data_IF_269115260758
#
_entry.id   IF_269115260758
#
_cell.length_a   1.000
_cell.length_b   1.000
_cell.length_c   1.000
_cell.angle_alpha   90.00
_cell.angle_beta   90.00
_cell.angle_gamma   90.00
#
_symmetry.space_group_name_H-M   'P 1'
#
loop_
_entity.id
_entity.type
_entity.pdbx_description
1 polymer ?
#
# COMPACT_ATOMS: atom_id res chain seq x y z
N UNK A 1 -5.08 -5.42 -7.50
CA UNK A 1 -5.38 -4.48 -6.83
C UNK A 1 -3.83 -4.53 -5.63
N UNK A 2 -3.28 -3.80 -5.72
CA UNK A 2 -2.30 -3.86 -5.19
C UNK A 2 -2.30 -3.97 -3.79
N UNK A 3 -1.86 -5.38 -3.11
CA UNK A 3 -1.79 -5.51 -1.81
C UNK A 3 -0.68 -6.49 -1.40
N UNK A 4 0.18 -6.34 -2.04
CA UNK A 4 1.84 -6.72 -1.50
C UNK A 4 3.02 -5.54 -2.05
N UNK A 5 3.77 -5.04 -0.94
CA UNK A 5 4.95 -3.90 -1.27
C UNK A 5 5.90 -4.15 -0.96
N UNK A 6 6.97 -3.68 -1.14
CA UNK A 6 8.21 -3.79 -0.42
C UNK A 6 8.21 -2.29 -0.20
N UNK A 7 9.28 -2.18 0.54
CA UNK A 7 9.95 -0.96 1.37
C UNK A 7 11.37 -1.81 1.77
N UNK A 8 12.67 -1.36 1.10
CA UNK A 8 14.32 -1.46 1.86
C UNK A 8 15.09 -0.46 1.33
N UNK A 9 14.54 0.35 1.49
CA UNK A 9 15.41 1.90 1.22
C UNK A 9 15.87 2.33 2.70
N UNK A 10 17.07 3.11 3.27
CA UNK A 10 17.29 3.14 4.09
C UNK A 10 16.44 4.03 4.51
N UNK A 11 16.07 4.34 5.81
CA UNK A 11 15.52 4.79 6.57
C UNK A 11 15.91 6.32 6.43
N UNK A 12 17.45 6.70 6.34
CA UNK A 12 17.51 8.48 5.96
C UNK A 12 17.29 8.75 4.30
N UNK A 13 17.07 7.51 3.74
CA UNK A 13 16.74 8.11 2.51
C UNK A 13 15.38 8.17 2.25
N UNK A 14 14.54 7.70 3.01
CA UNK A 14 13.06 7.84 3.01
C UNK A 14 12.43 9.19 3.97
N UNK A 15 13.90 9.36 4.66
CA UNK A 15 13.44 10.17 5.67
C UNK A 15 13.92 11.96 4.37
N UNK A 16 15.21 11.77 4.08
CA UNK A 16 15.29 12.79 3.39
C UNK A 16 14.33 12.91 1.63
N UNK A 17 13.77 12.16 1.46
CA UNK A 17 12.74 12.36 0.35
C UNK A 17 11.48 12.44 1.08
N UNK A 18 11.21 12.34 2.18
CA UNK A 18 9.74 12.14 2.59
C UNK A 18 9.59 13.47 3.50
N UNK A 19 11.20 14.09 3.69
CA UNK A 19 11.03 15.33 4.71
C UNK A 19 10.60 15.59 6.20
N UNK A 20 10.44 14.32 6.80
CA UNK A 20 10.32 14.09 8.72
C UNK A 20 11.51 14.09 8.99
N UNK A 21 11.03 14.56 10.34
CA UNK A 21 12.32 14.99 11.32
C UNK A 21 12.05 13.52 12.05
N UNK A 22 11.60 12.50 12.57
CA UNK A 22 11.40 11.40 13.02
C UNK A 22 12.86 10.83 12.59
N UNK A 23 13.37 9.87 13.30
CA UNK A 23 14.60 8.35 12.96
C UNK A 23 14.00 6.79 13.37
N UNK A 24 12.69 6.93 12.64
CA UNK A 24 12.28 5.57 13.15
C UNK A 24 13.09 4.37 12.92
N UNK A 25 13.36 3.02 13.78
CA UNK A 25 14.39 2.21 13.31
C UNK A 25 12.73 1.16 12.69
N UNK A 26 13.57 0.93 11.49
CA UNK A 26 12.32 0.34 10.74
C UNK A 26 13.43 -0.69 9.72
N UNK A 27 12.83 -1.92 9.86
CA UNK A 27 13.56 -3.09 8.81
C UNK A 27 12.94 -2.76 7.19
N UNK A 28 14.25 -2.96 6.75
CA UNK A 28 13.37 -3.59 5.22
C UNK A 28 12.84 -4.81 5.50
N UNK A 29 11.52 -4.46 4.23
CA UNK A 29 10.55 -5.47 4.27
C UNK A 29 10.50 -5.46 2.86
N UNK A 30 10.84 -7.10 2.37
CA UNK A 30 10.38 -7.23 1.02
C UNK A 30 9.19 -7.88 0.24
N UNK A 31 7.97 -8.03 1.60
CA UNK A 31 6.61 -8.75 1.27
C UNK A 31 5.66 -8.49 2.42
N UNK A 32 5.58 -6.52 2.33
CA UNK A 32 4.43 -5.97 3.15
C UNK A 32 3.35 -6.41 2.60
N UNK A 33 2.11 -6.79 3.83
CA UNK A 33 1.22 -7.84 3.26
C UNK A 33 0.01 -6.64 4.36
N UNK A 34 -1.68 -6.37 4.21
CA UNK A 34 -2.42 -6.47 4.43
C UNK A 34 -2.33 -6.75 6.03
N UNK A 35 -3.17 -5.81 6.90
CA UNK A 35 -3.26 -6.20 8.38
C UNK A 35 -2.10 -5.67 9.14
N UNK A 36 -0.52 -5.73 8.47
CA UNK A 36 0.56 -5.56 9.01
C UNK A 36 0.74 -4.22 9.22
N UNK A 37 1.80 -3.62 10.58
CA UNK A 37 2.21 -2.37 10.50
C UNK A 37 2.98 -1.51 9.14
N UNK A 38 2.48 0.03 8.49
CA UNK A 38 3.33 0.19 6.96
C UNK A 38 3.47 1.92 8.03
N UNK A 39 4.59 2.22 7.23
CA UNK A 39 4.87 3.37 7.35
C UNK A 39 3.95 4.01 6.72
N UNK A 40 4.12 5.58 7.36
CA UNK A 40 2.56 6.91 6.29
C UNK A 40 3.51 8.21 6.54
N UNK A 41 3.47 8.91 5.96
CA UNK A 41 4.04 10.42 6.42
C UNK A 41 2.73 11.19 5.71
N UNK A 42 2.23 11.96 7.19
CA UNK A 42 1.17 12.90 7.20
C UNK A 42 1.52 14.45 7.34
N UNK A 43 0.82 15.39 7.59
CA UNK A 43 0.74 16.57 7.72
C UNK A 43 0.15 16.90 9.36
N UNK A 44 1.17 16.96 10.00
CA UNK A 44 1.01 17.27 11.44
C UNK A 44 1.25 18.83 12.15
N UNK A 45 0.21 19.69 12.34
CA UNK A 45 0.71 20.85 12.89
C UNK A 45 1.48 21.36 12.01
N UNK A 46 0.92 21.38 10.35
CA UNK A 46 2.04 21.71 9.56
C UNK A 46 3.36 21.79 8.76
N UNK A 47 3.33 20.18 10.32
CA UNK A 47 4.87 20.05 9.48
C UNK A 47 4.71 18.19 8.73
N UNK A 48 5.48 17.71 8.46
CA UNK A 48 5.91 16.03 7.60
C UNK A 48 5.97 15.41 8.93
N UNK A 49 5.35 14.46 9.13
CA UNK A 49 5.22 13.52 10.48
C UNK A 49 5.60 12.38 9.97
N UNK A 50 6.00 11.17 10.90
CA UNK A 50 6.09 9.75 10.31
C UNK A 50 5.09 9.52 11.32
N UNK A 51 4.73 8.28 11.08
CA UNK A 51 3.75 7.19 12.02
C UNK A 51 3.99 5.79 11.35
N UNK A 52 3.60 4.66 11.89
CA UNK A 52 3.12 3.65 11.86
C UNK A 52 2.22 3.27 12.06
N UNK A 53 1.00 2.70 11.05
CA UNK A 53 -0.11 2.27 11.21
C UNK A 53 -0.48 0.81 10.37
N UNK A 54 -1.93 0.60 10.47
CA UNK A 54 -2.11 -0.72 10.43
C UNK A 54 -2.79 -0.46 8.84
N UNK A 55 -2.62 -1.20 8.22
CA UNK A 55 -2.57 -1.42 6.71
C UNK A 55 -4.12 -1.99 6.62
N UNK A 56 -4.90 -1.54 6.82
CA UNK A 56 -6.42 -2.10 6.28
C UNK A 56 -7.36 -1.37 6.87
N UNK A 57 -7.90 0.22 6.28
CA UNK A 57 -8.55 0.98 6.40
C UNK A 57 -9.88 0.72 7.36
N UNK A 58 -9.80 1.74 8.62
CA UNK A 58 -11.16 0.97 9.12
C UNK A 58 -11.94 2.53 9.62
N UNK A 59 -13.29 2.80 8.47
CA UNK A 59 -13.54 4.11 9.03
C UNK A 59 -14.14 4.36 10.40
N UNK A 60 -13.85 5.75 11.17
CA UNK A 60 -14.22 5.73 12.38
C UNK A 60 -15.52 5.68 13.08
N UNK A 61 -16.61 4.92 11.81
CA UNK A 61 -18.14 4.96 12.36
C UNK A 61 -18.03 3.53 12.49
N UNK A 62 -17.40 2.17 12.43
CA UNK A 62 -17.17 0.75 12.35
C UNK A 62 -17.71 0.83 14.05
N UNK A 63 -18.52 -0.06 14.08
CA UNK A 63 -18.85 -0.54 15.82
C UNK A 63 -18.14 -1.85 15.77
N UNK A 64 -17.98 -2.48 15.19
CA UNK A 64 -17.08 -3.96 15.64
C UNK A 64 -16.37 -4.20 14.07
N UNK A 65 -15.13 -3.83 14.30
CA UNK A 65 -14.11 -3.84 13.09
C UNK A 65 -14.02 -5.59 12.78
N UNK A 66 -14.40 -6.65 13.76
CA UNK A 66 -14.18 -8.24 13.17
C UNK A 66 -15.54 -8.52 11.80
N UNK A 67 -16.44 -7.67 12.00
CA UNK A 67 -17.81 -7.63 11.06
C UNK A 67 -17.45 -6.90 9.70
N UNK A 68 -16.60 -5.93 10.09
CA UNK A 68 -15.95 -4.87 8.75
C UNK A 68 -15.27 -5.66 8.04
N UNK A 69 -15.15 -5.74 6.19
CA UNK A 69 -14.51 -6.09 5.09
C UNK A 69 -12.98 -4.78 5.34
N UNK A 70 -11.93 -5.80 4.96
CA UNK A 70 -10.84 -5.08 5.07
C UNK A 70 -10.95 -4.60 4.01
N UNK A 71 -10.54 -3.03 4.06
CA UNK A 71 -10.47 -2.19 2.94
C UNK A 71 -9.46 -1.47 3.00
N UNK A 72 -8.17 -2.55 2.17
CA UNK A 72 -6.67 -2.48 1.61
C UNK A 72 -6.49 -0.78 0.61
N UNK A 73 -7.72 -0.48 -0.60
CA UNK A 73 -7.18 -0.22 -1.14
C UNK A 73 -8.58 0.50 -1.53
N UNK A 74 -8.32 2.03 -2.22
CA UNK A 74 -9.34 2.96 -1.89
C UNK A 74 -9.09 3.31 -3.70
N UNK A 75 -10.57 3.16 -4.32
CA UNK A 75 -10.71 3.81 -5.58
C UNK A 75 -10.52 4.95 -6.07
N UNK A 76 -9.48 5.33 -6.83
CA UNK A 76 -9.66 7.21 -7.03
C UNK A 76 -10.84 7.73 -7.69
N UNK A 77 -11.57 6.88 -8.47
CA UNK A 77 -12.58 7.13 -9.12
C UNK A 77 -14.19 7.51 -8.39
N UNK A 78 -13.96 6.70 -7.04
CA UNK A 78 -14.92 7.14 -6.14
C UNK A 78 -14.74 7.43 -4.59
N UNK A 79 -13.46 7.57 -4.21
CA UNK A 79 -12.74 7.77 -2.81
C UNK A 79 -13.47 9.09 -2.42
N UNK A 80 -14.00 10.28 -3.13
CA UNK A 80 -14.63 11.34 -2.82
C UNK A 80 -15.61 11.23 -2.28
N UNK A 81 -17.15 10.05 -2.81
CA UNK A 81 -18.14 10.19 -2.48
C UNK A 81 -18.09 9.09 -1.44
N UNK A 82 -17.31 7.86 -1.44
CA UNK A 82 -17.44 6.70 -0.66
C UNK A 82 -17.73 6.84 0.31
N UNK A 83 -18.85 6.74 1.26
CA UNK A 83 -18.99 6.64 2.39
C UNK A 83 -17.80 6.34 3.58
N UNK A 84 -17.25 5.22 3.04
CA UNK A 84 -15.81 4.61 3.67
C UNK A 84 -14.74 5.77 3.85
N UNK A 85 -14.47 6.45 2.71
CA UNK A 85 -13.48 7.17 2.41
C UNK A 85 -13.55 9.17 2.23
N UNK A 86 -14.85 9.73 2.04
CA UNK A 86 -14.85 10.60 2.02
C UNK A 86 -13.91 11.38 2.71
N UNK A 87 -14.44 11.32 4.31
CA UNK A 87 -13.82 11.71 5.34
C UNK A 87 -12.52 11.98 5.06
N UNK A 88 -11.84 10.73 5.39
CA UNK A 88 -10.53 10.65 4.89
C UNK A 88 -9.77 11.27 3.63
N UNK A 89 -10.49 10.97 2.76
CA UNK A 89 -9.97 11.71 1.69
C UNK A 89 -10.11 13.45 1.90
N UNK A 90 -10.84 14.27 2.42
CA UNK A 90 -11.18 15.83 3.28
C UNK A 90 -10.07 15.94 4.09
N UNK A 91 -9.59 15.08 5.06
CA UNK A 91 -8.88 15.71 6.02
C UNK A 91 -7.89 15.16 6.20
N UNK A 92 -7.68 13.71 6.00
CA UNK A 92 -6.73 12.73 6.24
C UNK A 92 -5.57 11.68 5.53
N UNK A 93 -5.52 12.87 4.27
CA UNK A 93 -4.10 12.08 3.29
C UNK A 93 -2.83 11.66 4.13
N UNK A 94 -2.35 10.82 3.24
CA UNK A 94 -0.83 10.90 3.95
C UNK A 94 -0.30 9.86 2.69
N UNK A 95 0.78 9.98 2.65
CA UNK A 95 2.36 9.57 1.45
C UNK A 95 2.63 7.99 2.28
N UNK A 96 2.32 6.64 1.26
CA UNK A 96 2.87 5.32 1.89
C UNK A 96 4.19 5.48 1.12
N UNK A 97 5.18 5.27 1.40
CA UNK A 97 6.94 5.31 0.92
C UNK A 97 6.93 3.77 0.57
N UNK A 98 7.55 3.55 -0.84
CA UNK A 98 7.87 1.84 -1.06
C UNK A 98 8.13 1.94 -2.06
N UNK A 99 9.43 1.11 -2.06
CA UNK A 99 10.36 0.98 -3.11
C UNK A 99 9.75 -0.36 -4.37
N UNK A 100 8.57 -0.54 -3.97
CA UNK A 100 7.97 -1.03 -5.54
C UNK A 100 6.78 -2.07 -4.78
N UNK A 101 6.02 -2.60 -6.08
CA UNK A 101 4.84 -3.28 -5.59
C UNK A 101 4.57 -4.56 -6.30
N UNK A 102 3.86 -5.55 -5.81
CA UNK A 102 3.90 -6.85 -6.80
C UNK A 102 2.39 -6.56 -7.11
N UNK A 103 1.86 -7.28 -8.14
CA UNK A 103 0.61 -7.17 -8.86
C UNK A 103 0.73 -8.55 -9.50
N UNK A 104 -0.10 -9.44 -9.34
CA UNK A 104 -0.32 -11.00 -10.44
C UNK A 104 -1.09 -11.06 -11.54
N UNK A 105 -0.57 -11.69 -12.33
CA UNK A 105 -1.44 -11.51 -13.91
C UNK A 105 -3.00 -12.09 -14.05
N UNK A 106 -3.70 -11.42 -14.86
CA UNK A 106 -5.20 -12.37 -14.97
C UNK A 106 -5.23 -13.31 -15.36
N UNK A 107 -4.05 -13.95 -16.22
CA UNK A 107 -3.88 -15.27 -16.58
C UNK A 107 -3.59 -16.29 -15.77
N UNK A 108 -4.18 -17.73 -15.78
CA UNK A 108 -4.18 -18.80 -14.74
C UNK A 108 -3.11 -19.52 -15.58
N UNK A 109 -2.16 -20.06 -14.97
CA UNK A 109 -1.73 -19.78 -13.42
C UNK A 109 -1.55 -18.28 -13.46
N UNK A 110 -1.45 -17.96 -12.23
CA UNK A 110 -1.52 -16.12 -11.84
C UNK A 110 0.14 -16.40 -11.39
N UNK A 111 0.71 -15.03 -12.49
CA UNK A 111 2.10 -15.40 -11.85
C UNK A 111 2.36 -13.87 -11.23
N UNK A 112 3.18 -13.95 -10.27
CA UNK A 112 3.58 -12.28 -9.34
C UNK A 112 4.42 -11.64 -10.45
N UNK A 113 4.18 -10.50 -10.38
CA UNK A 113 5.57 -9.43 -11.20
C UNK A 113 5.55 -8.43 -9.79
N UNK A 114 6.70 -8.18 -9.66
CA UNK A 114 7.39 -6.69 -9.25
C UNK A 114 7.60 -5.93 -9.96
N UNK A 115 7.11 -4.70 -9.47
CA UNK A 115 6.71 -3.29 -9.93
C UNK A 115 7.80 -2.28 -9.44
N UNK A 116 8.63 -1.70 -9.56
CA UNK A 116 9.64 -0.44 -9.36
C UNK A 116 9.80 0.25 -10.25
N UNK A 117 10.17 1.28 -9.43
CA UNK A 117 10.82 2.68 -10.02
C UNK A 117 12.10 2.47 -11.16
N UNK A 118 12.05 2.53 -11.97
CA UNK A 118 13.70 2.47 -13.42
C UNK A 118 14.61 2.81 -12.59
N UNK A 119 14.75 3.56 -12.19
CA UNK A 119 15.95 4.72 -11.80
C UNK A 119 16.21 4.01 -10.10
N UNK A 120 15.32 3.33 -9.64
CA UNK A 120 15.51 2.97 -8.60
C UNK A 120 15.21 3.70 -7.42
N UNK A 121 15.30 3.80 -5.94
CA UNK A 121 15.26 4.57 -4.98
C UNK A 121 13.15 4.60 -4.53
N UNK A 122 12.94 4.94 -3.56
CA UNK A 122 11.75 5.01 -3.25
C UNK A 122 10.35 5.76 -3.35
N UNK A 123 9.55 5.50 -3.38
CA UNK A 123 8.18 6.30 -4.00
C UNK A 123 7.24 6.47 -3.47
N UNK A 124 6.54 7.39 -3.43
CA UNK A 124 5.38 7.18 -2.56
C UNK A 124 4.04 7.01 -3.12
N UNK A 125 3.28 6.16 -2.99
CA UNK A 125 1.73 6.06 -3.09
C UNK A 125 0.56 7.28 -2.15
N UNK A 126 0.10 7.25 -2.55
CA UNK A 126 -1.29 8.12 -2.24
C UNK A 126 -2.01 7.21 -1.32
N UNK A 127 -2.39 7.96 -0.05
CA UNK A 127 -2.66 7.08 1.07
C UNK A 127 -3.48 7.63 1.36
N UNK A 128 -4.58 7.03 2.79
CA UNK A 128 -5.97 7.52 2.78
C UNK A 128 -5.86 7.25 4.49
N UNK A 129 -5.47 7.77 5.61
CA UNK A 129 -5.40 7.17 7.29
C UNK A 129 -7.37 7.65 7.97
N UNK A 130 -6.84 6.95 8.88
CA UNK A 130 -8.04 6.90 9.73
C UNK A 130 -7.86 6.57 11.36
N UNK A 131 -8.26 7.37 12.13
CA UNK A 131 -7.87 6.83 13.43
C UNK A 131 -9.40 6.43 13.97
N UNK A 132 -9.46 4.65 14.34
CA UNK A 132 -10.78 4.30 14.60
C UNK A 132 -10.61 4.15 16.22
N UNK A 133 -11.67 4.35 17.23
CA UNK A 133 -11.83 4.60 18.55
C UNK A 133 -12.74 3.66 18.61
N UNK A 134 -12.64 1.90 19.76
CA UNK A 134 -13.25 1.35 20.30
C UNK A 134 -13.94 1.09 20.91
N UNK A 135 -14.72 0.61 21.61
CA UNK A 135 -16.10 0.99 22.74
C UNK A 135 -15.29 0.96 24.19
N UNK A 136 -14.21 0.41 24.64
CA UNK A 136 -12.99 0.90 25.46
C UNK A 136 -12.33 2.12 25.51
N UNK A 137 -12.05 2.77 24.24
CA UNK A 137 -11.40 3.43 24.21
C UNK A 137 -9.97 3.41 23.93
N UNK A 138 -10.15 2.13 23.24
CA UNK A 138 -9.02 1.77 22.36
C UNK A 138 -8.63 2.22 20.91
N UNK A 139 -7.60 2.66 20.95
CA UNK A 139 -7.22 3.81 19.55
C UNK A 139 -6.22 2.91 18.31
N UNK A 140 -6.73 2.55 17.15
CA UNK A 140 -6.02 2.33 16.31
C UNK A 140 -5.91 2.89 15.14
N UNK A 141 -4.61 3.33 14.48
CA UNK A 141 -4.74 3.93 13.29
C UNK A 141 -4.30 3.05 12.55
N UNK A 142 -5.32 3.43 11.04
CA UNK A 142 -5.17 2.32 10.00
C UNK A 142 -4.77 2.75 8.54
N UNK A 143 -4.60 2.41 7.50
CA UNK A 143 -4.60 3.30 6.02
C UNK A 143 -4.76 2.28 5.34
N UNK A 144 -4.78 2.80 4.07
CA UNK A 144 -5.34 2.32 2.71
C UNK A 144 -4.83 2.91 1.58
N UNK A 145 -4.28 2.51 0.55
CA UNK A 145 -3.43 3.03 -0.43
C UNK A 145 -4.91 3.65 -2.01
N UNK A 146 -4.18 4.61 -2.18
CA UNK A 146 -5.25 5.11 -3.46
C UNK A 146 -4.70 4.50 -4.71
N UNK A 147 -5.60 3.97 -5.33
CA UNK A 147 -5.61 3.02 -6.94
C UNK A 147 -6.13 3.66 -7.51
N UNK A 148 -5.52 3.81 -9.01
CA UNK A 148 -6.32 4.19 -10.37
C UNK A 148 -6.19 3.19 -11.42
N UNK A 149 -6.09 3.57 -12.54
CA UNK A 149 -6.14 2.52 -13.60
C UNK A 149 -4.78 1.98 -13.96
N UNK A 150 -4.21 1.31 -14.44
CA UNK A 150 -3.17 0.76 -14.90
C UNK A 150 -2.61 1.94 -16.08
N UNK A 151 -1.39 2.01 -16.06
CA UNK A 151 -0.61 2.59 -17.60
C UNK A 151 -0.14 1.57 -18.59
N UNK A 152 -0.21 1.74 -19.95
CA UNK A 152 -0.29 0.58 -20.94
C UNK A 152 1.00 -0.31 -20.61
N UNK A 153 1.98 0.54 -19.52
CA UNK A 153 3.01 -0.81 -19.36
C UNK A 153 2.97 -2.05 -18.86
N UNK A 154 1.73 -1.49 -17.53
CA UNK A 154 1.36 -2.93 -16.73
C UNK A 154 -0.40 -2.90 -16.77
N UNK A 155 -0.18 -2.98 -18.08
CA UNK A 155 -1.84 -3.09 -18.53
C UNK A 155 -2.04 -4.76 -18.75
N UNK A 156 -1.18 -5.12 -19.12
CA UNK A 156 -0.55 -6.71 -19.58
C UNK A 156 -0.85 -7.15 -18.20
N UNK A 157 -0.71 -6.85 -17.18
CA UNK A 157 -0.40 -7.59 -16.21
C UNK A 157 -1.58 -7.44 -14.72
N UNK A 158 -2.09 -6.24 -15.08
CA UNK A 158 -3.43 -5.86 -13.95
C UNK A 158 -4.15 -4.88 -14.15
N UNK A 159 -5.18 -4.99 -14.12
CA UNK A 159 -5.96 -3.17 -14.67
C UNK A 159 -5.79 -2.29 -14.02
N UNK A 160 -5.43 -2.54 -12.18
CA UNK A 160 -4.84 -1.12 -11.49
C UNK A 160 -3.65 -1.14 -11.12
N UNK A 161 -3.61 0.19 -10.68
CA UNK A 161 -2.25 0.38 -9.86
C UNK A 161 -2.05 1.19 -9.24
N UNK A 162 -1.20 1.38 -7.78
CA UNK A 162 -0.75 2.40 -7.04
C UNK A 162 -1.10 3.57 -7.49
N UNK A 163 -1.59 5.49 -7.26
CA UNK A 163 -1.06 6.44 -7.36
C UNK A 163 0.09 6.74 -6.76
N UNK A 164 1.09 7.20 -7.60
CA UNK A 164 1.91 7.59 -7.39
C UNK A 164 2.37 9.29 -7.10
N UNK A 165 2.37 9.53 -6.18
CA UNK A 165 2.70 11.39 -5.87
C UNK A 165 3.83 11.21 -6.29
N UNK A 166 4.20 11.86 -7.49
CA UNK A 166 5.46 12.37 -7.56
C UNK A 166 6.14 13.97 -6.10
N UNK A 167 7.63 13.89 -6.07
CA UNK A 167 7.83 14.74 -4.91
C UNK A 167 7.17 16.04 -4.93
N UNK A 168 7.35 16.63 -6.03
CA UNK A 168 6.84 17.98 -6.28
C UNK A 168 5.21 18.26 -5.88
N UNK A 169 4.63 17.57 -5.80
CA UNK A 169 2.95 17.52 -5.27
C UNK A 169 2.93 17.27 -3.94
N UNK A 170 3.74 16.51 -3.23
CA UNK A 170 3.34 15.54 -1.77
C UNK A 170 3.12 17.28 -1.15
N UNK A 171 3.14 18.35 -1.59
CA UNK A 171 2.44 19.19 -0.26
C UNK A 171 1.04 20.04 -0.84
N UNK A 172 1.00 19.66 -2.22
CA UNK A 172 -0.70 19.74 -2.78
C UNK A 172 -1.44 18.23 -2.22
N UNK A 173 -0.39 16.48 -2.30
CA UNK A 173 -1.30 15.79 -1.52
C UNK A 173 -1.99 15.98 -0.35
N UNK A 174 -0.58 16.62 0.55
CA UNK A 174 -0.94 16.27 2.06
C UNK A 174 -1.66 17.60 2.60
N UNK A 175 -1.71 18.34 2.90
CA UNK A 175 -2.24 19.54 3.14
C UNK A 175 -3.93 19.90 2.62
N UNK A 176 -4.27 19.25 3.24
CA UNK A 176 -6.12 19.13 3.87
C UNK A 176 -6.62 20.42 4.07
N UNK A 177 -5.95 21.45 4.33
CA UNK A 177 -6.77 22.71 4.88
C UNK A 177 -6.73 23.86 3.78
N UNK A 178 -5.27 23.55 3.16
CA UNK A 178 -5.30 24.54 1.82
C UNK A 178 -5.97 23.79 0.57
N UNK A 179 -5.79 22.70 0.26
CA UNK A 179 -6.28 21.77 -0.98
C UNK A 179 -7.49 21.17 -0.46
N UNK A 180 -8.74 21.09 -0.91
CA UNK A 180 -9.90 20.26 -1.23
C UNK A 180 -9.77 18.94 -1.79
N UNK A 181 -10.50 18.09 -1.42
CA UNK A 181 -10.41 16.85 -2.30
C UNK A 181 -10.63 16.37 -3.77
N UNK A 182 -11.35 17.18 -4.20
CA UNK A 182 -11.42 17.44 -5.77
C UNK A 182 -10.03 18.05 -6.40
N UNK A 183 -9.86 18.89 -6.15
CA UNK A 183 -8.29 19.28 -6.19
C UNK A 183 -7.15 18.38 -6.25
N UNK A 184 -6.96 17.36 -4.88
CA UNK A 184 -5.96 16.78 -4.81
C UNK A 184 -5.78 14.95 -5.52
N UNK A 185 -7.60 15.21 -5.75
CA UNK A 185 -7.89 13.98 -6.96
C UNK A 185 -7.49 14.09 -8.35
N UNK A 186 -6.74 15.53 -8.60
CA UNK A 186 -6.23 15.63 -10.12
C UNK A 186 -5.14 14.96 -10.56
N UNK A 187 -4.43 14.15 -8.97
CA UNK A 187 -3.47 13.26 -9.14
C UNK A 187 -3.70 11.75 -8.88
N UNK A 188 -4.90 11.97 -9.39
CA UNK A 188 -5.50 9.88 -9.71
C UNK A 188 -4.82 9.85 -11.31
N UNK A 189 -3.67 10.20 -11.78
CA UNK A 189 -3.64 9.65 -12.96
C UNK A 189 -2.37 8.69 -12.53
N UNK A 190 -2.60 7.88 -14.10
CA UNK A 190 -1.76 6.18 -14.10
C UNK A 190 -0.47 6.97 -14.19
N UNK A 191 0.87 6.63 -13.54
CA UNK A 191 1.91 6.86 -13.49
C UNK A 191 2.53 6.85 -15.06
N UNK A 192 3.40 7.55 -15.66
CA UNK A 192 4.40 7.21 -17.24
C UNK A 192 4.41 6.01 -17.18
N UNK A 193 4.43 5.30 -18.45
CA UNK A 193 4.68 4.23 -18.58
C UNK A 193 6.70 4.43 -18.47
N UNK A 194 7.18 5.31 -18.60
CA UNK A 194 8.59 5.75 -18.55
C UNK A 194 9.09 5.23 -16.74
N UNK A 195 8.23 5.61 -15.81
CA UNK A 195 8.71 5.63 -14.91
C UNK A 195 9.09 3.90 -14.27
N UNK A 196 7.87 3.55 -14.22
CA UNK A 196 7.90 2.07 -13.36
C UNK A 196 8.78 1.12 -15.28
N UNK A 197 8.99 -0.20 -14.33
CA UNK A 197 9.32 -1.48 -15.39
C UNK A 197 9.01 -2.51 -14.29
N UNK A 198 8.76 -3.95 -14.63
CA UNK A 198 8.03 -4.80 -14.04
C UNK A 198 8.82 -5.94 -14.37
N UNK A 199 9.00 -6.80 -13.86
CA UNK A 199 9.53 -8.45 -13.95
C UNK A 199 8.78 -9.59 -13.25
N UNK A 200 8.61 -10.85 -13.58
CA UNK A 200 7.95 -11.98 -13.37
C UNK A 200 8.98 -12.04 -11.91
N UNK A 201 8.55 -12.68 -10.89
CA UNK A 201 9.56 -13.31 -9.66
C UNK A 201 8.65 -14.65 -8.89
N UNK A 202 9.65 -14.74 -8.32
CA UNK A 202 9.29 -16.29 -7.40
C UNK A 202 7.63 -16.23 -7.15
N UNK A 203 7.24 -17.59 -7.32
CA UNK A 203 5.74 -17.50 -6.41
C UNK A 203 6.04 -17.91 -4.69
N UNK A 204 7.34 -17.92 -4.25
CA UNK A 204 7.32 -17.48 -3.28
C UNK A 204 6.53 -16.43 -2.56
N UNK A 205 6.44 -14.92 -3.06
CA UNK A 205 5.95 -14.07 -2.60
C UNK A 205 4.56 -14.60 -2.32
N UNK A 206 4.11 -15.13 -3.18
CA UNK A 206 2.47 -15.75 -2.19
C UNK A 206 2.35 -15.71 -0.92
N UNK A 207 3.28 -16.34 -0.34
CA UNK A 207 3.30 -16.96 1.46
C UNK A 207 3.71 -15.40 1.74
N UNK A 208 3.13 -14.88 2.76
CA UNK A 208 2.92 -13.43 3.39
C UNK A 208 4.14 -13.96 4.59
N UNK A 209 4.03 -14.66 5.00
CA UNK A 209 5.21 -14.79 5.93
C UNK A 209 6.83 -15.05 5.39
N UNK A 210 6.89 -15.15 4.09
CA UNK A 210 7.85 -14.97 3.38
C UNK A 210 8.68 -13.80 3.23
N UNK A 211 9.40 -12.90 3.70
CA UNK A 211 10.02 -11.54 3.93
C UNK A 211 11.63 -11.67 3.80
N UNK A 212 12.20 -11.60 2.41
CA UNK A 212 13.70 -11.63 1.76
C UNK A 212 13.85 -11.02 0.74
N UNK A 213 15.03 -10.96 0.42
CA UNK A 213 15.41 -10.26 -0.45
C UNK A 213 15.52 -11.15 -2.19
N UNK A 214 15.72 -12.22 -1.91
CA UNK A 214 14.79 -13.19 -2.87
C UNK A 214 14.03 -13.02 -3.56
N UNK A 215 12.56 -12.33 -3.22
CA UNK A 215 11.87 -12.28 -3.63
C UNK A 215 11.48 -11.11 -4.56
N UNK A 216 12.65 -10.47 -4.86
CA UNK A 216 12.55 -9.36 -5.25
C UNK A 216 13.36 -9.51 -6.80
N UNK A 217 13.93 -10.66 -6.79
CA UNK A 217 15.10 -11.09 -7.58
C UNK A 217 14.15 -11.41 -9.34
N UNK A 218 14.43 -11.56 -10.42
CA UNK A 218 13.92 -11.63 -11.74
C UNK A 218 14.22 -13.73 -11.47
N UNK A 219 12.83 -13.94 -11.65
CA UNK A 219 11.71 -15.33 -12.04
C UNK A 219 13.37 -15.82 -13.26
N UNK A 220 13.71 -16.89 -12.99
CA UNK A 220 14.55 -17.54 -14.52
C UNK A 220 13.58 -17.65 -15.58
N UNK A 221 13.74 -17.69 -16.94
CA UNK A 221 12.96 -17.59 -18.13
C UNK A 221 12.25 -19.29 -18.28
N UNK A 222 12.69 -19.71 -17.35
CA UNK A 222 12.07 -21.02 -18.05
C UNK A 222 11.23 -21.67 -16.58
N UNK A 223 10.59 -21.14 -15.86
CA UNK A 223 9.93 -22.04 -14.96
C UNK A 223 7.92 -21.84 -15.52
N UNK A 224 8.20 -22.14 -16.87
CA UNK A 224 6.56 -22.26 -17.22
C UNK A 224 6.50 -23.78 -17.12
N UNK A 225 6.76 -24.45 -16.01
CA UNK A 225 6.38 -26.03 -15.58
C UNK A 225 5.27 -26.17 -14.51
N UNK A 226 4.33 -26.33 -14.82
CA UNK A 226 2.83 -26.16 -13.56
C UNK A 226 3.69 -26.91 -12.45
N UNK A 227 4.29 -27.49 -11.41
CA UNK A 227 4.24 -28.30 -10.65
C UNK A 227 4.10 -27.92 -9.43
N UNK A 228 3.80 -26.56 -9.02
CA UNK A 228 3.43 -25.86 -7.32
C UNK A 228 1.67 -25.63 -7.22
N UNK A 229 1.08 -26.00 -8.25
CA UNK A 229 0.01 -25.62 -7.93
C UNK A 229 -1.18 -26.59 -7.19
N UNK A 230 -0.08 -27.17 -6.25
CA UNK A 230 -1.00 -28.03 -5.59
C UNK A 230 -1.08 -27.63 -3.75
N UNK A 231 -0.65 -26.61 -3.76
CA UNK A 231 -0.87 -26.04 -1.98
C UNK A 231 -1.34 -24.49 -1.89
N UNK A 232 -2.04 -24.23 -3.36
CA UNK A 232 -2.68 -23.24 -2.61
C UNK A 232 -4.04 -22.39 -3.01
N UNK A 233 -4.39 -23.59 -2.42
CA UNK A 233 -6.43 -23.14 -1.82
C UNK A 233 -6.94 -23.73 -1.18
N UNK A 234 -6.60 -22.88 0.06
CA UNK A 234 -7.58 -23.35 1.85
C UNK A 234 -7.96 -22.06 1.95
N UNK A 235 -8.99 -21.83 2.03
CA UNK A 235 -9.29 -20.32 2.81
C UNK A 235 -8.94 -20.07 3.86
N UNK A 236 -8.31 -19.00 4.34
CA UNK A 236 -7.97 -18.55 4.90
C UNK A 236 -9.10 -18.73 6.61
N UNK A 237 -8.88 -19.81 7.39
CA UNK A 237 -9.84 -20.10 9.02
C UNK A 237 -9.76 -18.78 9.74
N UNK A 238 -11.45 -18.71 9.96
CA UNK A 238 -11.89 -17.53 10.34
C UNK A 238 -11.51 -17.55 12.16
N UNK A 239 -10.87 -19.00 12.37
CA UNK A 239 -10.80 -18.84 13.75
C UNK A 239 -9.49 -18.92 14.46
N UNK A 240 -8.33 -18.27 13.91
CA UNK A 240 -7.34 -18.05 13.48
C UNK A 240 -6.92 -16.57 13.60
N UNK A 241 -7.94 -15.57 13.25
CA UNK A 241 -7.33 -14.66 13.81
C UNK A 241 -7.60 -13.60 15.15
N UNK A 242 -8.09 -14.94 16.34
CA UNK A 242 -8.59 -14.29 17.25
C UNK A 242 -7.63 -14.13 18.85
N UNK A 243 -6.44 -15.26 18.10
CA UNK A 243 -5.09 -15.42 19.15
C UNK A 243 -3.80 -14.05 18.36
N UNK A 244 -4.18 -13.32 17.96
CA UNK A 244 -3.34 -12.15 17.59
C UNK A 244 -3.51 -10.70 18.14
N UNK A 245 -5.09 -10.97 18.81
CA UNK A 245 -5.61 -9.60 19.23
C UNK A 245 -5.47 -8.90 20.84
N UNK A 246 -4.63 -10.13 21.51
CA UNK A 246 -4.13 -10.24 22.91
C UNK A 246 -2.59 -9.81 23.23
N UNK A 247 -2.31 -9.25 22.64
CA UNK A 247 -0.43 -8.32 22.13
C UNK A 247 -0.29 -7.04 21.76
N UNK A 248 -1.72 -6.42 22.17
CA UNK A 248 -1.17 -4.86 22.23
C UNK A 248 -2.51 -4.30 22.78
#
# INVERSE_FOLDING_TARGET
MCARYVITSPADAIRALFGYAEQPNFPPRYNVAPTQPIPIVRLDEGKRAFALVRWGFLPSWVKDPRTFSLLVNARGESVIDKPAFRNAMRRRRCLVPADGFYEWSDTRPRRPFFVRPKAGGPIAFAGLWETWTGPNGEEVDTAAIVTTRSNRSLAAIHDRMPVIVPPAAFNLWLDCAAVDATTAAALFLPASDALLESYAVSNAVNRAANDSPELIVPAPASVDNGADAAAADAPADPEKADKQLSLF
#
